data_IF_015516602232
#
_entry.id   IF_015516602232
#
_cell.length_a   1.000
_cell.length_b   1.000
_cell.length_c   1.000
_cell.angle_alpha   90.00
_cell.angle_beta   90.00
_cell.angle_gamma   90.00
#
_symmetry.space_group_name_H-M   'P 1'
#
loop_
_entity.id
_entity.type
_entity.pdbx_description
1 polymer ?
#
# COMPACT_ATOMS: atom_id res chain seq x y z
N UNK A 1 42.79 -26.31 -2.40
CA UNK A 1 41.55 -26.49 -2.99
C UNK A 1 40.90 -25.84 -1.46
N UNK A 2 41.08 -25.74 0.09
CA UNK A 2 40.70 -25.46 1.27
C UNK A 2 41.17 -23.95 1.06
N UNK A 3 41.94 -23.20 0.47
CA UNK A 3 42.69 -21.87 0.87
C UNK A 3 41.42 -20.94 -0.21
N UNK A 4 41.07 -21.43 -1.30
CA UNK A 4 39.53 -20.35 -2.08
C UNK A 4 38.56 -21.10 -1.79
N UNK A 5 38.17 -22.30 -1.40
CA UNK A 5 36.91 -22.36 -0.36
C UNK A 5 36.88 -21.16 0.69
N UNK A 6 37.26 -20.98 1.57
CA UNK A 6 37.90 -19.98 2.75
C UNK A 6 37.36 -18.45 2.15
N UNK A 7 38.15 -18.20 0.93
CA UNK A 7 37.95 -17.05 0.60
C UNK A 7 36.53 -16.52 -0.02
N UNK A 8 35.92 -17.65 -0.90
CA UNK A 8 34.37 -17.60 -1.73
C UNK A 8 33.46 -17.35 0.19
N UNK A 9 33.56 -18.50 1.05
CA UNK A 9 32.66 -18.37 2.23
C UNK A 9 32.81 -16.92 3.18
N UNK A 10 33.84 -16.74 3.26
CA UNK A 10 34.28 -15.14 3.69
C UNK A 10 33.47 -13.76 2.96
N UNK A 11 33.73 -13.72 1.70
CA UNK A 11 33.29 -12.83 0.92
C UNK A 11 31.80 -13.11 0.90
N UNK A 12 31.08 -14.04 0.53
CA UNK A 12 29.34 -14.52 1.01
C UNK A 12 29.30 -13.93 1.93
N UNK A 13 29.86 -14.20 3.31
CA UNK A 13 29.56 -13.39 4.36
C UNK A 13 29.98 -12.08 4.69
N UNK A 14 30.76 -11.79 4.10
CA UNK A 14 30.66 -10.27 4.19
C UNK A 14 29.74 -9.27 2.99
N UNK A 15 29.54 -9.75 2.27
CA UNK A 15 28.08 -9.28 1.17
C UNK A 15 26.78 -9.77 1.53
N UNK A 16 26.97 -10.61 2.60
CA UNK A 16 25.35 -11.09 3.74
C UNK A 16 25.13 -10.14 4.39
N UNK A 17 26.37 -9.63 5.17
CA UNK A 17 26.32 -8.79 5.84
C UNK A 17 26.12 -7.24 5.42
N UNK A 18 26.58 -6.82 4.36
CA UNK A 18 26.72 -5.84 3.83
C UNK A 18 24.96 -5.56 3.34
N UNK A 19 24.52 -6.77 2.52
CA UNK A 19 22.86 -7.06 1.81
C UNK A 19 22.08 -6.92 3.68
N UNK A 20 22.09 -7.20 4.63
CA UNK A 20 21.15 -7.34 5.75
C UNK A 20 21.49 -6.18 6.28
N UNK A 21 22.80 -5.53 6.41
CA UNK A 21 22.97 -3.86 6.84
C UNK A 21 22.10 -2.91 6.15
N UNK A 22 21.88 -3.23 4.56
CA UNK A 22 21.22 -1.93 3.77
C UNK A 22 19.54 -2.35 3.88
N UNK A 23 19.37 -3.93 4.02
CA UNK A 23 18.14 -3.87 4.09
C UNK A 23 17.17 -3.34 5.69
N UNK A 24 18.40 -3.27 6.75
CA UNK A 24 17.50 -3.02 8.00
C UNK A 24 17.44 -1.03 7.87
N UNK A 25 18.46 -0.25 7.43
CA UNK A 25 18.28 0.63 7.19
C UNK A 25 17.68 1.12 6.66
N UNK A 26 16.69 0.76 5.56
CA UNK A 26 15.04 0.76 4.47
C UNK A 26 14.59 0.75 5.49
N UNK A 27 14.45 -0.57 6.74
CA UNK A 27 13.42 -0.87 7.20
C UNK A 27 12.85 0.11 8.34
N UNK A 28 13.85 1.00 8.65
CA UNK A 28 14.07 1.65 9.90
C UNK A 28 13.25 3.19 9.37
N UNK A 29 13.53 2.96 8.01
CA UNK A 29 13.16 4.76 7.31
C UNK A 29 11.53 4.43 7.19
N UNK A 30 11.61 3.27 7.18
CA UNK A 30 9.98 3.10 6.54
C UNK A 30 9.25 2.83 7.35
N UNK A 31 9.81 2.34 8.76
CA UNK A 31 8.72 2.40 10.24
C UNK A 31 9.08 4.07 10.51
N UNK A 32 9.49 4.70 10.16
CA UNK A 32 9.60 6.44 10.70
C UNK A 32 8.57 7.01 9.58
N UNK A 33 8.35 6.44 8.07
CA UNK A 33 7.22 6.44 7.37
C UNK A 33 5.96 6.25 7.70
N UNK A 34 5.68 4.76 8.47
CA UNK A 34 4.63 3.99 8.98
C UNK A 34 4.35 4.61 10.10
N UNK A 35 3.21 6.27 10.21
CA UNK A 35 2.32 6.24 10.84
C UNK A 35 1.36 5.53 11.16
N UNK A 36 0.91 4.87 12.22
CA UNK A 36 -0.48 4.04 11.91
C UNK A 36 -1.77 5.66 11.36
N UNK A 37 -2.40 4.95 10.81
CA UNK A 37 -3.32 5.59 10.17
C UNK A 37 -3.96 5.56 11.20
N UNK A 38 -4.32 6.25 12.12
CA UNK A 38 -5.05 6.07 13.82
C UNK A 38 -6.75 6.29 12.97
N UNK A 39 -6.89 4.89 13.13
CA UNK A 39 -8.39 4.82 13.14
C UNK A 39 -9.56 5.77 13.67
N UNK A 40 -9.57 7.03 13.34
CA UNK A 40 -10.24 7.98 14.06
C UNK A 40 -11.78 8.06 12.91
N UNK A 41 -12.49 7.50 12.94
CA UNK A 41 -13.63 7.82 12.89
C UNK A 41 -14.86 8.88 13.79
N UNK A 42 -13.93 9.81 13.56
CA UNK A 42 -14.53 11.37 14.11
C UNK A 42 -15.03 11.77 13.00
N UNK A 43 -16.52 11.43 12.26
CA UNK A 43 -17.60 12.15 11.92
C UNK A 43 -17.33 14.04 11.78
N UNK A 44 -17.13 14.73 10.71
CA UNK A 44 -17.21 15.81 10.53
C UNK A 44 -16.99 16.82 11.45
N UNK A 45 -16.32 17.25 12.23
CA UNK A 45 -15.94 18.27 12.83
C UNK A 45 -15.31 19.58 11.94
N UNK A 46 -15.56 20.19 10.90
CA UNK A 46 -15.41 21.68 10.75
C UNK A 46 -14.29 22.11 11.76
N UNK A 47 -12.98 22.00 11.39
CA UNK A 47 -11.89 22.76 11.73
C UNK A 47 -11.24 23.35 10.76
N UNK A 48 -10.92 24.43 10.57
CA UNK A 48 -10.62 25.46 9.94
C UNK A 48 -9.19 24.63 8.38
N UNK A 49 -9.74 24.82 7.39
CA UNK A 49 -9.06 24.07 6.59
C UNK A 49 -7.73 24.23 6.06
N UNK A 50 -6.71 23.68 6.87
CA UNK A 50 -5.05 23.82 7.20
C UNK A 50 -4.62 23.56 5.86
N UNK A 51 -4.61 24.49 4.94
CA UNK A 51 -3.64 24.15 3.74
C UNK A 51 -3.44 22.70 3.00
N UNK A 52 -4.54 21.48 2.96
CA UNK A 52 -4.50 20.87 1.98
C UNK A 52 -4.64 21.03 0.89
N UNK A 53 -3.49 20.31 0.22
CA UNK A 53 -2.93 21.00 -1.30
C UNK A 53 -4.20 19.55 -1.58
N UNK A 54 -5.02 20.29 -2.99
CA UNK A 54 -5.73 19.53 -3.66
C UNK A 54 -5.02 18.55 -4.46
N UNK A 55 -5.53 17.12 -4.95
CA UNK A 55 -4.67 16.08 -5.30
C UNK A 55 -4.07 16.66 -7.02
N UNK A 56 -5.34 17.53 -7.70
CA UNK A 56 -5.13 17.98 -8.55
C UNK A 56 -3.57 19.03 -8.57
N UNK A 57 -3.18 19.38 -7.82
CA UNK A 57 -2.57 20.90 -7.49
C UNK A 57 -1.11 20.08 -7.47
N UNK A 58 -1.05 19.07 -6.81
CA UNK A 58 0.08 18.06 -6.87
C UNK A 58 0.29 17.26 -8.22
N UNK A 59 -0.78 16.74 -8.95
CA UNK A 59 -0.35 15.24 -9.82
C UNK A 59 -2.30 15.94 -10.41
N UNK A 60 -1.34 16.64 -11.64
CA UNK A 60 -2.68 16.97 -12.91
C UNK A 60 -2.94 15.72 -13.81
N UNK A 61 -1.96 14.75 -13.64
CA UNK A 61 -1.93 13.88 -15.06
C UNK A 61 -2.59 12.79 -14.57
N UNK A 62 -3.11 12.00 -15.01
CA UNK A 62 -3.53 10.77 -14.75
C UNK A 62 -2.79 9.95 -15.19
N UNK A 63 -2.10 9.69 -16.02
CA UNK A 63 -0.80 8.68 -15.94
C UNK A 63 0.27 8.40 -15.13
N UNK A 64 0.40 9.61 -14.72
CA UNK A 64 1.42 9.79 -14.01
C UNK A 64 0.77 9.24 -12.40
N UNK A 65 0.05 9.75 -11.95
CA UNK A 65 -0.85 9.11 -10.46
C UNK A 65 -1.13 7.77 -10.77
N UNK A 66 -1.70 6.56 -11.97
CA UNK A 66 -1.63 5.72 -12.05
C UNK A 66 -0.33 4.99 -12.15
N UNK A 67 0.97 5.74 -12.61
CA UNK A 67 1.87 4.93 -12.29
C UNK A 67 2.70 5.22 -11.37
N UNK A 68 2.39 5.88 -10.18
CA UNK A 68 2.79 6.50 -8.51
C UNK A 68 1.68 5.06 -7.81
N UNK A 69 0.48 4.98 -8.22
CA UNK A 69 0.05 4.26 -7.54
C UNK A 69 0.36 3.15 -7.46
N UNK A 70 0.78 2.46 -8.76
CA UNK A 70 1.42 0.84 -9.20
C UNK A 70 2.78 0.54 -8.69
N UNK A 71 3.85 1.70 -8.30
CA UNK A 71 4.98 1.50 -7.68
C UNK A 71 4.66 1.22 -6.37
N UNK A 72 3.99 2.33 -5.44
CA UNK A 72 3.58 1.97 -4.26
C UNK A 72 2.66 0.51 -4.19
N UNK A 73 2.02 -0.13 -4.91
CA UNK A 73 1.11 -0.60 -5.40
C UNK A 73 2.43 -2.34 -4.46
N UNK A 74 3.20 -2.20 -5.87
CA UNK A 74 4.14 -3.46 -6.09
C UNK A 74 5.35 -3.36 -5.34
N UNK A 75 5.25 -2.57 -4.32
CA UNK A 75 6.23 -2.70 -3.08
C UNK A 75 5.64 -3.64 -2.06
N UNK A 76 4.36 -3.23 -1.81
CA UNK A 76 3.16 -3.90 -1.08
C UNK A 76 3.13 -5.78 -1.19
N UNK A 77 2.81 -5.74 -2.68
CA UNK A 77 2.47 -7.17 -3.08
C UNK A 77 3.75 -7.66 -3.30
N UNK A 78 5.49 -7.28 -3.39
CA UNK A 78 6.16 -8.02 -3.39
C UNK A 78 6.69 -8.57 -1.86
N UNK A 79 6.09 -8.01 -0.91
CA UNK A 79 6.06 -8.14 0.74
C UNK A 79 5.32 -9.05 1.24
N UNK A 80 3.93 -9.86 0.23
CA UNK A 80 3.01 -10.78 0.62
C UNK A 80 3.96 -12.32 0.13
N UNK A 81 3.89 -12.51 0.96
CA UNK A 81 4.34 -14.24 1.14
C UNK A 81 3.47 -15.34 0.81
N UNK A 82 4.40 -16.47 0.11
CA UNK A 82 2.65 -17.49 0.02
C UNK A 82 2.14 -18.31 1.28
N UNK A 83 3.17 -17.99 2.52
CA UNK A 83 2.78 -18.28 3.93
C UNK A 83 1.80 -17.53 4.07
N UNK A 84 1.61 -16.32 4.00
CA UNK A 84 0.62 -15.49 4.04
C UNK A 84 -0.72 -15.79 3.62
N UNK A 85 -0.87 -16.40 2.42
CA UNK A 85 -1.92 -16.79 1.51
C UNK A 85 -2.37 -18.37 2.18
N UNK A 86 -1.23 -19.21 2.55
CA UNK A 86 -1.76 -20.73 3.05
C UNK A 86 -2.69 -20.04 4.53
N UNK A 87 -1.94 -19.52 4.95
CA UNK A 87 -2.65 -19.29 6.33
C UNK A 87 -4.36 -18.90 6.26
N UNK A 88 -5.03 -18.12 4.92
CA UNK A 88 -5.88 -17.61 4.67
C UNK A 88 -6.92 -19.28 4.48
N UNK A 89 -6.15 -19.51 3.42
CA UNK A 89 -6.82 -20.91 3.27
C UNK A 89 -7.30 -21.72 4.06
N UNK A 90 -6.36 -22.26 5.53
CA UNK A 90 -6.53 -22.79 6.50
C UNK A 90 -7.46 -22.08 7.64
N UNK A 91 -7.84 -20.65 7.84
CA UNK A 91 -8.95 -19.95 8.01
C UNK A 91 -10.21 -20.21 7.51
N UNK A 92 -10.05 -20.42 6.26
CA UNK A 92 -11.57 -20.12 5.65
C UNK A 92 -11.82 -21.75 6.05
N UNK A 93 -11.36 -23.22 6.40
CA UNK A 93 -11.71 -24.83 6.20
C UNK A 93 -12.56 -24.29 7.76
N UNK A 94 -11.87 -23.61 8.71
CA UNK A 94 -12.39 -23.77 10.23
C UNK A 94 -13.33 -23.06 10.69
N UNK A 95 -14.10 -22.44 9.96
CA UNK A 95 -15.51 -22.09 9.72
C UNK A 95 -16.20 -22.18 10.71
N UNK A 96 -15.91 -23.39 11.76
CA UNK A 96 -16.84 -24.09 12.94
C UNK A 96 -16.33 -23.93 13.95
N UNK A 97 -15.58 -23.34 14.41
CA UNK A 97 -14.73 -23.18 15.42
C UNK A 97 -14.52 -21.99 16.21
N UNK A 98 -15.39 -21.58 17.17
CA UNK A 98 -15.25 -20.32 18.28
C UNK A 98 -14.10 -20.15 19.06
N UNK A 99 -13.15 -20.43 18.51
CA UNK A 99 -11.33 -20.64 19.76
C UNK A 99 -10.39 -20.68 18.96
N UNK A 100 -10.69 -19.89 18.14
CA UNK A 100 -8.90 -20.02 16.86
C UNK A 100 -8.34 -18.65 17.06
N UNK A 101 -8.36 -17.68 18.08
CA UNK A 101 -8.02 -16.70 18.21
C UNK A 101 -6.48 -16.78 18.68
N UNK A 102 -5.67 -17.82 17.74
CA UNK A 102 -4.12 -17.64 17.58
C UNK A 102 -3.55 -17.59 16.46
N UNK A 103 -2.37 -16.60 16.83
CA UNK A 103 -2.34 -16.07 16.20
C UNK A 103 -2.14 -15.22 14.34
N UNK A 104 -3.24 -14.16 14.74
CA UNK A 104 -3.38 -12.86 13.89
C UNK A 104 -1.95 -12.25 13.39
N UNK A 105 -1.07 -12.35 14.20
CA UNK A 105 0.18 -11.99 13.77
C UNK A 105 1.45 -12.35 12.65
N UNK A 106 0.28 -13.40 12.20
CA UNK A 106 1.02 -13.85 10.45
C UNK A 106 0.71 -13.63 9.46
N UNK A 107 -0.54 -12.76 9.09
CA UNK A 107 -0.95 -11.90 8.03
C UNK A 107 -0.95 -10.55 7.56
N UNK A 108 -0.10 -10.31 8.32
CA UNK A 108 0.42 -8.70 8.51
C UNK A 108 0.48 -7.75 7.25
N UNK A 109 1.39 -8.89 6.21
CA UNK A 109 1.62 -7.92 4.93
C UNK A 109 0.27 -7.80 4.22
N UNK A 110 -0.68 -8.88 4.25
CA UNK A 110 -1.76 -8.93 3.03
C UNK A 110 -2.65 -8.17 4.00
N UNK A 111 -2.90 -7.86 5.23
CA UNK A 111 -3.94 -7.28 5.95
C UNK A 111 -3.06 -5.68 5.49
N UNK A 112 -1.90 -5.38 5.49
CA UNK A 112 -1.41 -4.14 5.14
C UNK A 112 -1.83 -4.06 3.45
N UNK A 113 -2.00 -4.86 2.67
CA UNK A 113 -2.26 -4.26 1.56
C UNK A 113 -3.62 -4.24 0.81
N UNK A 114 -4.49 -5.15 1.57
CA UNK A 114 -6.11 -5.23 1.79
C UNK A 114 -6.13 -3.33 2.44
N UNK A 115 -5.61 -2.92 3.60
CA UNK A 115 -5.65 -2.00 4.09
C UNK A 115 -5.24 -0.80 3.00
N UNK A 116 -4.39 -1.21 1.96
CA UNK A 116 -3.60 -0.08 0.67
C UNK A 116 -5.37 -0.04 0.08
N UNK A 117 -5.68 -0.67 -0.23
CA UNK A 117 -6.66 -0.43 -1.00
C UNK A 117 -7.99 0.24 -0.26
N UNK A 118 -8.51 -0.08 0.60
CA UNK A 118 -9.51 0.63 1.70
C UNK A 118 -8.77 1.82 1.89
N UNK A 119 -7.66 2.42 1.98
CA UNK A 119 -7.52 4.03 2.23
C UNK A 119 -7.23 4.65 0.45
N UNK A 120 -7.12 3.56 -0.31
CA UNK A 120 -7.12 4.31 -1.85
C UNK A 120 -8.58 4.74 -2.01
N UNK A 121 -9.83 3.81 -1.80
CA UNK A 121 -10.80 3.86 -2.27
C UNK A 121 -11.60 5.68 -1.28
N UNK A 122 -11.10 6.00 0.10
CA UNK A 122 -11.46 6.19 0.84
C UNK A 122 -10.75 7.69 0.87
N UNK A 123 -9.56 7.62 0.02
CA UNK A 123 -8.80 9.34 -0.50
C UNK A 123 -9.69 9.41 -1.77
N UNK A 124 -10.02 8.69 -2.62
CA UNK A 124 -11.07 9.04 -3.86
C UNK A 124 -12.32 9.62 -3.49
N UNK A 125 -13.31 9.10 -2.50
CA UNK A 125 -14.16 9.72 -2.34
C UNK A 125 -13.98 10.79 -1.67
N UNK A 126 -13.25 10.98 -0.40
CA UNK A 126 -12.47 12.04 -0.03
C UNK A 126 -12.68 13.19 -0.65
N UNK A 127 -11.41 13.05 -1.82
CA UNK A 127 -11.24 14.41 -2.79
C UNK A 127 -12.44 14.87 -2.97
N UNK A 128 -13.70 14.26 -3.69
CA UNK A 128 -14.42 14.39 -4.22
C UNK A 128 -15.76 14.93 -3.15
N UNK A 129 -15.89 13.97 -2.17
CA UNK A 129 -16.74 14.77 -1.69
C UNK A 129 -16.36 16.13 -0.89
N UNK A 130 -15.03 16.48 -0.79
CA UNK A 130 -14.41 17.66 -0.45
C UNK A 130 -14.62 18.81 -1.42
N UNK A 131 -14.91 18.79 -2.58
CA UNK A 131 -15.34 19.72 -3.60
C UNK A 131 -16.71 20.57 -3.22
N UNK A 132 -16.36 21.27 -2.76
CA UNK A 132 -18.20 21.93 -2.74
C UNK A 132 -18.76 22.68 -4.02
N UNK A 133 -17.84 23.53 -5.21
CA UNK A 133 -18.22 23.28 -6.50
C UNK A 133 -18.80 22.42 -7.27
N UNK A 134 -19.77 22.38 -7.63
CA UNK A 134 -20.20 21.64 -9.03
C UNK A 134 -19.63 21.25 -9.58
N UNK A 135 -19.07 21.83 -10.63
CA UNK A 135 -18.18 21.97 -12.01
C UNK A 135 -16.55 21.91 -11.69
N UNK A 136 -16.40 22.12 -10.25
CA UNK A 136 -14.92 21.44 -9.55
C UNK A 136 -15.12 20.15 -9.77
N UNK A 137 -16.16 19.41 -8.84
CA UNK A 137 -16.06 18.25 -8.16
C UNK A 137 -16.56 17.19 -9.41
N UNK A 138 -17.22 17.61 -10.70
CA UNK A 138 -17.69 17.28 -11.88
C UNK A 138 -15.95 16.22 -12.77
N UNK A 139 -15.15 17.66 -12.71
CA UNK A 139 -13.78 17.21 -12.90
C UNK A 139 -12.57 16.57 -11.99
N UNK A 140 -12.85 16.60 -10.87
CA UNK A 140 -12.27 15.71 -10.10
C UNK A 140 -13.11 14.35 -10.35
N UNK A 141 -14.25 13.67 -10.48
CA UNK A 141 -14.83 12.45 -10.72
C UNK A 141 -14.09 12.04 -12.52
N UNK A 142 -14.31 13.32 -13.05
CA UNK A 142 -13.08 12.95 -14.63
C UNK A 142 -12.17 12.51 -14.50
N UNK A 143 -11.41 13.27 -13.68
CA UNK A 143 -9.87 12.76 -13.30
C UNK A 143 -10.07 11.26 -13.07
N UNK A 144 -10.54 11.18 -11.93
CA UNK A 144 -10.21 9.69 -11.30
C UNK A 144 -10.80 9.10 -12.13
N UNK A 145 -11.86 8.87 -13.18
CA UNK A 145 -12.22 8.04 -13.95
C UNK A 145 -11.08 7.77 -14.55
N UNK A 146 -10.31 8.94 -15.40
CA UNK A 146 -9.29 8.75 -16.51
C UNK A 146 -7.89 8.12 -15.90
N UNK A 147 -7.71 8.17 -14.24
CA UNK A 147 -6.87 7.62 -13.23
C UNK A 147 -7.21 6.31 -13.58
N UNK A 148 -8.25 5.54 -13.48
CA UNK A 148 -8.81 4.13 -13.33
C UNK A 148 -8.60 3.72 -15.06
N UNK A 149 -8.55 4.41 -15.71
CA UNK A 149 -8.38 3.88 -17.27
C UNK A 149 -6.98 3.63 -17.39
N UNK A 150 -6.20 4.68 -17.08
CA UNK A 150 -4.83 4.47 -17.01
C UNK A 150 -4.25 3.39 -16.33
N UNK A 151 -4.70 3.06 -15.02
CA UNK A 151 -4.13 1.92 -14.24
C UNK A 151 -4.93 0.15 -14.78
N UNK A 152 -6.12 0.61 -15.51
CA UNK A 152 -6.40 -0.42 -16.54
C UNK A 152 -4.82 -0.33 -17.32
N UNK A 153 -5.11 0.51 -18.43
CA UNK A 153 -3.96 0.45 -19.34
C UNK A 153 -2.68 -0.78 -18.76
N UNK A 154 -2.23 -0.07 -17.73
CA UNK A 154 -0.90 -0.16 -17.11
C UNK A 154 -1.20 -1.82 -16.43
N UNK A 155 -2.15 -2.45 -15.95
CA UNK A 155 -2.59 -3.69 -15.56
C UNK A 155 -2.37 -3.76 -14.36
N UNK A 156 -2.76 -2.43 -13.48
CA UNK A 156 -3.45 -2.45 -11.89
C UNK A 156 -4.94 -2.00 -11.67
N UNK A 157 -5.20 -3.55 -11.81
CA UNK A 157 -6.16 -3.92 -11.87
C UNK A 157 -6.75 -3.53 -10.33
N UNK A 158 -6.12 -3.70 -9.00
CA UNK A 158 -6.41 -3.78 -7.63
C UNK A 158 -6.76 -2.15 -7.19
N UNK A 159 -6.17 -1.08 -8.13
CA UNK A 159 -5.95 0.45 -8.05
C UNK A 159 -7.26 0.92 -9.08
N UNK A 160 -7.10 0.07 -9.81
CA UNK A 160 -8.50 0.40 -10.49
C UNK A 160 -9.56 0.67 -9.97
N UNK A 161 -9.80 -1.03 -8.95
CA UNK A 161 -11.07 -1.37 -8.62
C UNK A 161 -11.46 -0.44 -7.10
N UNK A 162 -10.12 -0.07 -6.76
CA UNK A 162 -10.48 1.14 -5.50
C UNK A 162 -10.63 2.38 -5.79
N UNK A 163 -10.45 2.86 -6.97
CA UNK A 163 -11.05 4.09 -7.93
C UNK A 163 -12.66 4.21 -8.24
N UNK A 164 -12.87 2.76 -8.66
CA UNK A 164 -14.13 2.49 -9.29
C UNK A 164 -15.54 2.38 -8.41
#
# INVERSE_FOLDING_TARGET
>A
ENGTVKKIISQMTQNLLMALSARSQYQEIREKFRQPVTDKGTILKTKPQSTQKDILSVCCDPLILAQQLTYIELERVSNIYPEDLMQIVSHMDSLDNHKCRGDVTKTYNLEAYDNWFNCLSMLVATEICRVVKKKQRTRMVEFFIDVARECFNIGNFNSMMAII
#
